data_IF_570785604188
#
_entry.id   IF_570785604188
#
_cell.length_a   1.000
_cell.length_b   1.000
_cell.length_c   1.000
_cell.angle_alpha   90.00
_cell.angle_beta   90.00
_cell.angle_gamma   90.00
#
_symmetry.space_group_name_H-M   'P 1'
#
loop_
_entity.id
_entity.type
_entity.pdbx_description
1 polymer ?
#
# COMPACT_ATOMS: atom_id res chain seq x y z
N UNK A 1 16.09 6.13 -3.07
CA UNK A 1 15.26 6.36 -4.32
C UNK A 1 13.61 6.50 -3.90
N UNK A 2 13.11 7.00 -4.28
CA UNK A 2 11.56 7.37 -4.49
C UNK A 2 10.50 5.91 -5.17
N UNK A 3 10.35 4.88 -4.57
CA UNK A 3 9.52 4.02 -4.91
C UNK A 3 8.50 4.52 -5.99
N UNK A 4 8.68 3.95 -7.19
CA UNK A 4 7.98 4.82 -8.35
C UNK A 4 6.42 3.73 -8.40
N UNK A 5 5.43 4.09 -7.67
CA UNK A 5 4.18 3.06 -8.38
C UNK A 5 3.41 3.74 -9.32
N UNK A 6 3.89 3.45 -10.61
CA UNK A 6 3.58 3.42 -12.06
C UNK A 6 3.28 2.57 -12.83
N UNK A 7 1.87 2.89 -13.94
CA UNK A 7 1.56 1.85 -14.84
C UNK A 7 0.94 0.59 -13.68
N UNK A 8 0.74 -0.85 -15.14
CA UNK A 8 0.27 -2.07 -14.52
C UNK A 8 0.81 -2.43 -13.12
N UNK A 9 1.97 -2.56 -13.13
CA UNK A 9 2.56 -2.87 -12.00
C UNK A 9 2.43 -2.44 -10.53
N UNK A 10 2.27 -1.17 -10.64
CA UNK A 10 2.29 0.64 -9.92
C UNK A 10 0.66 -0.25 -9.73
N UNK A 11 -0.54 -0.31 -10.12
CA UNK A 11 -1.61 -0.66 -9.74
C UNK A 11 -2.08 -1.90 -9.33
N UNK A 12 -1.33 -2.82 -9.54
CA UNK A 12 -1.31 -4.16 -8.83
C UNK A 12 -0.63 -4.33 -7.61
N UNK A 13 0.15 -3.75 -7.32
CA UNK A 13 0.65 -3.47 -5.96
C UNK A 13 -0.10 -2.66 -5.25
N UNK A 14 -0.83 -1.68 -5.72
CA UNK A 14 -1.77 -0.97 -5.01
C UNK A 14 -3.47 -2.16 -4.57
N UNK A 15 -3.29 -2.68 -5.43
CA UNK A 15 -4.62 -4.00 -5.45
C UNK A 15 -4.39 -4.53 -4.11
N UNK A 16 -3.12 -5.29 -4.06
CA UNK A 16 -2.35 -6.22 -3.32
C UNK A 16 -2.53 -5.48 -2.09
N UNK A 17 -2.31 -4.32 -2.04
CA UNK A 17 -1.95 -3.03 -0.55
C UNK A 17 -3.64 -3.02 -0.05
N UNK A 18 -4.57 -2.83 -1.07
CA UNK A 18 -6.05 -3.38 -0.42
C UNK A 18 -6.39 -3.78 0.29
N UNK A 19 -5.81 -5.20 -0.36
CA UNK A 19 -6.39 -6.81 0.18
C UNK A 19 -5.70 -6.83 1.39
N UNK A 20 -4.39 -6.07 1.27
CA UNK A 20 -4.01 -6.49 2.55
C UNK A 20 -4.44 -5.56 4.02
N UNK A 21 -4.84 -4.03 3.58
CA UNK A 21 -5.34 -3.33 4.77
C UNK A 21 -7.17 -3.33 5.05
N UNK A 22 -7.58 -4.29 4.02
CA UNK A 22 -8.72 -4.99 4.38
C UNK A 22 -9.36 -5.77 5.84
N UNK A 23 -7.72 -6.41 6.11
CA UNK A 23 -7.92 -6.81 7.56
C UNK A 23 -7.29 -5.65 8.65
N UNK A 24 -7.49 -4.99 8.77
CA UNK A 24 -7.13 -3.90 9.29
C UNK A 24 -8.23 -3.68 10.81
N UNK A 25 -9.34 -4.20 10.93
CA UNK A 25 -10.80 -4.38 12.07
C UNK A 25 -10.48 -5.52 12.70
N UNK A 26 -9.08 -6.73 12.31
CA UNK A 26 -8.43 -7.46 13.24
C UNK A 26 -7.43 -7.52 13.76
N UNK A 27 -6.93 -6.58 13.75
CA UNK A 27 -5.48 -6.05 14.18
C UNK A 27 -5.89 -5.64 15.73
N UNK A 28 -4.90 -6.05 17.02
CA UNK A 28 -5.31 -5.55 18.34
C UNK A 28 -5.34 -4.19 18.23
N UNK A 29 -4.68 -3.08 17.61
CA UNK A 29 -4.80 -1.90 17.26
C UNK A 29 -6.58 -1.31 17.06
N UNK A 30 -7.44 -2.22 15.96
CA UNK A 30 -8.58 -1.80 15.98
C UNK A 30 -9.66 -2.90 16.23
N UNK A 31 -9.34 -3.90 17.26
CA UNK A 31 -10.26 -4.92 16.85
C UNK A 31 -11.16 -4.96 18.42
N UNK A 32 -11.15 -3.85 19.31
CA UNK A 32 -12.07 -3.34 19.66
C UNK A 32 -12.34 -1.97 19.79
N UNK A 33 -11.77 -1.47 18.90
CA UNK A 33 -12.72 0.29 18.57
C UNK A 33 -14.08 0.22 18.06
N UNK A 34 -14.49 1.46 18.30
CA UNK A 34 -15.96 1.41 17.61
C UNK A 34 -15.60 2.15 16.53
N UNK A 35 -14.90 1.85 15.75
CA UNK A 35 -14.49 2.61 14.60
C UNK A 35 -15.22 2.50 13.52
N UNK A 36 -15.45 2.93 12.20
CA UNK A 36 -16.01 1.80 10.74
C UNK A 36 -14.34 1.68 10.28
N UNK A 37 -14.92 1.16 9.63
CA UNK A 37 -13.74 0.81 8.40
C UNK A 37 -13.05 1.99 8.06
N UNK A 38 -13.81 2.85 7.73
CA UNK A 38 -13.45 4.37 6.87
C UNK A 38 -12.40 5.09 7.90
N UNK A 39 -13.19 4.82 9.16
CA UNK A 39 -12.33 5.82 9.80
C UNK A 39 -10.50 5.08 10.49
N UNK A 40 -10.69 3.87 10.87
CA UNK A 40 -10.17 3.18 10.64
C UNK A 40 -8.66 3.03 9.51
N UNK A 41 -9.16 3.05 8.21
CA UNK A 41 -8.33 3.59 7.02
C UNK A 41 -7.88 5.10 7.16
N UNK A 42 -8.17 5.80 7.73
CA UNK A 42 -7.81 7.23 7.77
C UNK A 42 -7.28 7.16 8.65
N UNK A 43 -7.27 6.67 9.89
CA UNK A 43 -6.20 6.80 10.69
C UNK A 43 -4.89 5.92 11.17
N UNK A 44 -4.94 4.77 10.16
CA UNK A 44 -3.61 4.49 9.70
C UNK A 44 -2.91 5.35 9.17
N UNK A 45 -3.78 5.72 7.65
CA UNK A 45 -3.30 6.74 6.79
C UNK A 45 -2.85 8.00 7.24
N UNK A 46 -3.06 8.56 7.93
CA UNK A 46 -2.41 10.04 9.03
C UNK A 46 -1.47 9.54 10.06
N UNK A 47 -1.62 8.12 10.58
CA UNK A 47 -0.87 7.77 11.51
C UNK A 47 0.80 7.92 10.92
N UNK A 48 1.75 8.14 12.16
CA UNK A 48 3.21 8.59 11.56
C UNK A 48 3.98 6.69 10.74
N UNK A 49 5.31 7.14 10.65
CA UNK A 49 5.45 5.73 9.95
C UNK A 49 5.84 4.63 10.75
N UNK A 50 6.34 5.09 11.30
CA UNK A 50 6.69 4.19 12.90
C UNK A 50 5.09 3.18 13.16
N UNK A 51 4.49 3.97 13.51
CA UNK A 51 3.43 3.46 14.26
C UNK A 51 2.57 2.94 12.63
N UNK A 52 2.44 3.05 11.63
CA UNK A 52 2.05 2.46 10.62
C UNK A 52 2.80 1.06 10.06
N UNK A 53 4.04 0.71 10.45
CA UNK A 53 4.96 -0.51 10.42
C UNK A 53 4.56 -1.19 11.53
N UNK A 54 3.82 -0.68 12.56
CA UNK A 54 3.21 -1.58 13.69
C UNK A 54 1.91 -2.01 13.44
N UNK A 55 1.29 -1.07 12.71
CA UNK A 55 -0.30 -1.91 12.16
C UNK A 55 -0.45 -2.83 11.12
N UNK A 56 1.22 -2.57 10.64
CA UNK A 56 1.11 -3.61 9.29
C UNK A 56 1.52 -4.59 9.61
N UNK A 57 2.22 -4.44 11.28
CA UNK A 57 2.81 -6.01 11.49
C UNK A 57 2.08 -6.41 12.12
N UNK A 58 0.79 -6.39 12.71
CA UNK A 58 -0.05 -6.96 13.18
C UNK A 58 -1.21 -7.24 12.40
N UNK A 59 -1.21 -6.56 11.12
CA UNK A 59 -2.19 -7.34 10.07
C UNK A 59 -1.53 -8.66 9.49
N UNK A 60 -0.37 -8.36 9.03
CA UNK A 60 0.49 -9.91 8.48
C UNK A 60 0.40 -10.99 9.65
N UNK A 61 0.20 -10.73 10.93
CA UNK A 61 0.14 -11.57 12.08
C UNK A 61 -1.44 -12.11 11.92
N UNK A 62 -2.49 -11.61 11.55
CA UNK A 62 -3.74 -12.11 11.40
C UNK A 62 -3.94 -12.66 10.05
N UNK A 63 -3.07 -12.32 8.65
CA UNK A 63 -3.76 -12.46 7.38
C UNK A 63 -2.37 -12.77 7.06
N UNK A 64 -2.25 -14.01 5.78
CA UNK A 64 -1.51 -14.53 5.07
C UNK A 64 -1.16 -13.45 3.53
N UNK A 65 -0.18 -13.46 3.27
CA UNK A 65 -0.11 -12.77 2.15
C UNK A 65 0.72 -13.96 0.62
N UNK A 66 -0.21 -14.24 0.27
CA UNK A 66 0.01 -14.81 -0.73
C UNK A 66 1.10 -14.77 -1.75
N UNK A 67 1.82 -15.35 -2.13
CA UNK A 67 3.03 -16.26 -3.15
C UNK A 67 2.39 -14.61 -4.23
N UNK A 68 1.19 -14.71 -5.18
CA UNK A 68 1.00 -13.60 -5.87
C UNK A 68 1.31 -12.19 -5.64
N UNK A 69 0.68 -12.09 -4.33
CA UNK A 69 0.92 -10.56 -3.96
C UNK A 69 2.10 -10.23 -3.16
N UNK A 70 3.02 -11.37 -2.72
CA UNK A 70 4.41 -10.91 -2.89
C UNK A 70 4.75 -10.40 -3.84
N UNK A 71 4.93 -11.20 -5.27
CA UNK A 71 5.61 -10.89 -6.55
C UNK A 71 4.84 -9.96 -6.73
N UNK A 72 3.90 -9.44 -7.01
CA UNK A 72 3.06 -7.52 -6.87
C UNK A 72 3.97 -6.36 -6.12
N UNK A 73 3.62 -6.91 -4.50
CA UNK A 73 4.90 -5.66 -3.69
C UNK A 73 6.00 -5.67 -4.11
N UNK A 74 6.60 -6.67 -4.80
CA UNK A 74 8.23 -6.62 -5.00
C UNK A 74 8.49 -6.34 -6.51
N UNK A 75 7.60 -6.23 -7.33
CA UNK A 75 7.97 -5.57 -8.92
C UNK A 75 7.78 -4.48 -8.74
N UNK A 76 7.42 -3.68 -8.42
CA UNK A 76 7.93 -1.84 -8.37
C UNK A 76 9.24 -1.50 -7.79
N UNK A 77 9.87 -2.17 -7.18
CA UNK A 77 11.41 -2.56 -6.91
C UNK A 77 12.08 -2.61 -8.06
N UNK A 78 13.37 -2.55 -7.96
CA UNK A 78 14.38 -2.63 -8.83
C UNK A 78 15.41 -3.49 -7.64
N UNK A 79 16.27 -4.63 -8.59
CA UNK A 79 17.34 -5.35 -8.29
C UNK A 79 18.79 -4.20 -8.24
N UNK A 80 19.87 -4.98 -7.94
CA UNK A 80 20.79 -3.80 -7.45
C UNK A 80 21.83 -3.25 -9.45
N UNK A 81 21.28 -4.57 -10.02
CA UNK A 81 21.43 -4.09 -11.63
C UNK A 81 20.57 -3.19 -12.46
N UNK A 82 19.32 -2.75 -11.63
CA UNK A 82 17.93 -1.55 -11.84
C UNK A 82 17.05 -2.58 -13.26
N UNK A 83 17.50 -3.74 -12.56
CA UNK A 83 16.30 -4.91 -13.34
C UNK A 83 14.90 -5.02 -12.26
N UNK A 84 14.10 -4.99 -12.72
CA UNK A 84 12.81 -5.09 -11.88
C UNK A 84 12.48 -6.43 -11.09
N UNK A 85 11.71 -6.65 -9.85
CA UNK A 85 11.86 -7.82 -9.36
C UNK A 85 11.08 -8.38 -10.38
N UNK A 86 10.87 -9.92 -10.32
CA UNK A 86 9.52 -10.84 -10.89
C UNK A 86 9.93 -12.21 -10.20
N UNK A 87 8.96 -12.84 -10.27
CA UNK A 87 9.10 -14.35 -9.83
C UNK A 87 10.48 -15.35 -10.06
N UNK A 88 11.46 -14.78 -10.90
CA UNK A 88 12.40 -15.82 -11.25
C UNK A 88 13.88 -14.85 -10.38
N UNK A 89 13.65 -13.76 -10.40
CA UNK A 89 14.87 -13.23 -9.95
C UNK A 89 14.44 -12.82 -8.18
N UNK A 90 13.10 -13.24 -8.05
CA UNK A 90 13.16 -12.85 -6.97
C UNK A 90 13.41 -13.98 -5.55
N UNK A 91 13.35 -15.26 -6.23
CA UNK A 91 14.00 -16.66 -5.72
C UNK A 91 15.19 -16.42 -4.93
N UNK A 92 16.15 -15.88 -5.17
CA UNK A 92 17.20 -15.49 -4.90
C UNK A 92 17.36 -14.31 -3.89
N UNK A 93 15.84 -14.13 -3.30
CA UNK A 93 15.98 -13.24 -2.29
C UNK A 93 15.90 -13.63 -0.91
N UNK A 94 16.71 -13.24 0.16
CA UNK A 94 16.71 -13.81 1.65
C UNK A 94 15.77 -13.14 1.91
N UNK A 95 15.16 -13.84 3.05
CA UNK A 95 13.21 -13.72 3.47
C UNK A 95 13.46 -12.18 4.12
N UNK A 96 14.32 -11.74 4.88
CA UNK A 96 14.61 -10.60 5.55
C UNK A 96 14.46 -9.38 4.58
N UNK A 97 14.88 -9.75 2.99
CA UNK A 97 15.22 -8.71 2.16
C UNK A 97 14.08 -8.82 1.88
N UNK A 98 12.95 -9.97 1.10
CA UNK A 98 11.74 -9.84 0.73
C UNK A 98 10.78 -9.21 1.29
N UNK A 99 10.76 -9.45 2.78
CA UNK A 99 10.19 -8.60 3.97
C UNK A 99 10.11 -7.03 3.95
N UNK A 100 11.48 -6.44 4.08
CA UNK A 100 11.78 -5.24 3.45
C UNK A 100 11.27 -4.38 2.87
N UNK A 101 10.88 -5.01 1.09
CA UNK A 101 10.47 -5.30 0.43
C UNK A 101 9.17 -4.68 0.31
N UNK A 102 8.69 -5.45 0.35
CA UNK A 102 6.74 -5.60 0.75
C UNK A 102 6.52 -4.87 1.76
N UNK A 103 7.62 -4.10 3.24
CA UNK A 103 7.07 -3.16 4.10
C UNK A 103 7.42 -1.68 3.43
N UNK A 104 8.15 -1.53 2.49
CA UNK A 104 9.04 -0.34 1.68
C UNK A 104 7.69 -0.09 0.58
N UNK A 105 6.87 -0.92 0.19
CA UNK A 105 6.01 -1.10 -1.04
C UNK A 105 4.19 -0.68 -0.14
N UNK A 106 4.29 -1.62 0.98
CA UNK A 106 2.63 -1.05 1.62
C UNK A 106 2.85 0.07 2.18
N UNK A 107 3.95 0.84 2.80
CA UNK A 107 4.25 2.19 3.27
C UNK A 107 3.90 2.90 2.21
N UNK A 108 4.81 2.83 0.83
CA UNK A 108 4.46 3.63 -0.22
C UNK A 108 3.16 3.74 -0.59
N UNK A 109 2.28 2.76 -0.78
CA UNK A 109 1.11 2.65 -1.15
C UNK A 109 0.16 3.53 -0.18
N UNK A 110 0.34 3.25 0.96
CA UNK A 110 -0.54 3.78 2.31
C UNK A 110 -0.49 5.79 1.75
N UNK A 111 0.78 5.70 1.65
CA UNK A 111 1.01 7.45 0.85
C UNK A 111 0.55 7.72 -0.35
N UNK A 112 0.35 7.07 -1.43
CA UNK A 112 -0.14 6.91 -2.57
C UNK A 112 -1.31 7.30 -2.49
N UNK A 113 -2.32 6.38 -1.86
CA UNK A 113 -3.96 6.34 -1.22
C UNK A 113 -4.32 8.09 -1.55
N UNK A 114 -3.52 8.94 -0.53
CA UNK A 114 -3.69 10.26 -0.85
C UNK A 114 -4.15 10.76 -1.77
N UNK A 115 -3.08 10.41 -2.93
CA UNK A 115 -2.93 11.09 -3.93
C UNK A 115 -3.84 10.47 -5.32
N UNK A 116 -4.30 8.81 -4.69
CA UNK A 116 -4.74 8.75 -6.04
C UNK A 116 -6.24 8.17 -6.04
N UNK A 117 -6.51 8.30 -5.50
CA UNK A 117 -8.25 8.36 -5.17
C UNK A 117 -8.86 9.79 -4.87
N UNK A 118 -8.72 10.48 -4.17
CA UNK A 118 -8.95 11.83 -3.59
C UNK A 118 -8.95 13.11 -4.03
N UNK A 119 -8.95 12.72 -5.05
CA UNK A 119 -9.96 14.48 -5.85
C UNK A 119 -11.31 14.42 -5.78
N UNK A 120 -11.70 15.12 -5.32
CA UNK A 120 -12.74 15.93 -5.73
C UNK A 120 -12.02 16.61 -7.08
N UNK A 121 -12.39 16.66 -7.98
CA UNK A 121 -11.97 17.48 -9.14
C UNK A 121 -12.32 18.71 -8.25
N UNK A 122 -12.20 19.56 -8.68
CA UNK A 122 -12.56 21.28 -8.67
C UNK A 122 -13.39 21.54 -9.93
N UNK A 123 -14.35 21.24 -9.23
CA UNK A 123 -16.13 21.91 -10.48
C UNK A 123 -15.67 22.04 -11.28
N UNK A 124 -15.46 21.85 -12.99
CA UNK A 124 -15.68 23.06 -13.68
C UNK A 124 -16.60 23.69 -12.93
N UNK A 125 -16.14 24.93 -12.61
CA UNK A 125 -17.06 25.97 -11.93
C UNK A 125 -17.28 26.62 -13.16
N UNK A 126 -18.24 26.36 -13.35
CA UNK A 126 -19.41 27.18 -14.66
C UNK A 126 -19.23 28.27 -15.26
N UNK A 127 -19.02 28.16 -16.10
CA UNK A 127 -18.60 29.39 -17.38
C UNK A 127 -20.42 29.47 -17.30
N UNK A 128 -21.01 30.24 -16.00
CA UNK A 128 -21.73 31.07 -16.00
C UNK A 128 -22.10 31.78 -17.47
N UNK A 129 -22.34 31.86 -18.31
CA UNK A 129 -23.56 33.02 -19.21
C UNK A 129 -23.20 34.32 -19.21
N UNK A 130 -22.72 35.17 -19.52
CA UNK A 130 -22.79 36.26 -19.82
C UNK A 130 -22.54 37.77 -18.78
N UNK A 131 -22.58 38.59 -19.40
CA UNK A 131 -23.36 39.58 -20.57
C UNK A 131 -22.91 39.50 -22.33
#
# INVERSE_FOLDING_TARGET
MSLELKGIRGFACYQAYLSTIYFLPLTKTYRESEMSRFEMQHDFTESPIGRKKEILVEVLSVTTISERDVVRFISVHKDPNGIDYSEVNASNLSIDKMVDLVFESLLACSNASKTLFFYPTPSLTASKNTP
#
